data_IF_635531219119
#
_entry.id   IF_635531219119
#
_cell.length_a   1.000
_cell.length_b   1.000
_cell.length_c   1.000
_cell.angle_alpha   90.00
_cell.angle_beta   90.00
_cell.angle_gamma   90.00
#
_symmetry.space_group_name_H-M   'P 1'
#
loop_
_entity.id
_entity.type
_entity.pdbx_description
1 polymer ?
#
# COMPACT_ATOMS: atom_id res chain seq x y z
N UNK A 1 10.24 -6.99 -16.71
CA UNK A 1 9.18 -8.03 -16.38
C UNK A 1 10.40 -9.16 -15.88
N UNK A 2 10.43 -10.38 -17.33
CA UNK A 2 11.11 -11.08 -17.21
C UNK A 2 12.38 -11.50 -15.55
N UNK A 3 13.42 -10.58 -15.50
CA UNK A 3 13.94 -10.59 -14.92
C UNK A 3 13.06 -10.21 -13.24
N UNK A 4 11.98 -9.32 -13.41
CA UNK A 4 11.15 -9.18 -11.77
C UNK A 4 10.39 -11.15 -11.35
N UNK A 5 10.32 -11.70 -12.52
CA UNK A 5 9.43 -13.09 -12.15
C UNK A 5 10.86 -14.07 -11.96
N UNK A 6 11.84 -13.99 -12.14
CA UNK A 6 12.57 -14.64 -11.75
C UNK A 6 13.24 -14.38 -10.41
N UNK A 7 13.06 -13.00 -10.05
CA UNK A 7 13.48 -12.69 -9.18
C UNK A 7 12.56 -13.44 -8.09
N UNK A 8 11.26 -13.10 -8.19
CA UNK A 8 9.93 -13.39 -7.49
C UNK A 8 10.11 -15.44 -7.25
N UNK A 9 10.38 -16.10 -8.36
CA UNK A 9 10.50 -17.35 -8.44
C UNK A 9 11.45 -17.95 -7.42
N UNK A 10 12.85 -16.86 -7.27
CA UNK A 10 13.37 -17.45 -5.96
C UNK A 10 13.05 -17.66 -4.52
N UNK A 11 12.31 -16.66 -4.10
CA UNK A 11 11.31 -16.67 -3.18
C UNK A 11 10.03 -17.88 -3.17
N UNK A 12 9.62 -18.17 -4.20
CA UNK A 12 8.52 -19.01 -4.29
C UNK A 12 8.98 -20.44 -4.41
N UNK A 13 10.21 -20.42 -4.79
CA UNK A 13 10.90 -22.11 -5.08
C UNK A 13 11.73 -22.25 -3.62
N UNK A 14 11.51 -21.10 -2.63
CA UNK A 14 12.23 -21.82 -1.34
C UNK A 14 11.36 -22.31 -0.29
N UNK A 15 11.11 -23.42 -0.09
CA UNK A 15 10.01 -24.34 0.97
C UNK A 15 10.21 -23.68 2.21
N UNK A 16 11.00 -23.29 2.64
CA UNK A 16 11.09 -22.59 4.22
C UNK A 16 10.11 -21.29 4.28
N UNK A 17 11.37 -20.09 3.43
CA UNK A 17 10.10 -19.31 2.78
C UNK A 17 8.57 -19.24 2.75
N UNK A 18 8.41 -19.94 1.92
CA UNK A 18 6.76 -20.34 1.55
C UNK A 18 6.06 -20.79 2.05
N UNK A 19 6.41 -22.15 3.45
CA UNK A 19 5.82 -22.74 4.27
C UNK A 19 5.64 -21.98 5.76
N UNK A 20 6.62 -20.97 5.60
CA UNK A 20 6.60 -20.16 6.89
C UNK A 20 5.82 -18.66 6.48
N UNK A 21 5.86 -18.42 5.62
CA UNK A 21 4.99 -17.17 5.20
C UNK A 21 3.67 -17.63 4.97
N UNK A 22 3.11 -18.31 4.65
CA UNK A 22 2.48 -18.94 4.54
C UNK A 22 1.16 -19.77 5.98
N UNK A 23 1.89 -20.34 6.58
CA UNK A 23 1.47 -20.59 7.93
C UNK A 23 1.46 -18.87 8.51
N UNK A 24 1.81 -17.95 8.66
CA UNK A 24 1.95 -16.89 9.11
C UNK A 24 0.42 -16.28 8.73
N UNK A 25 0.31 -16.56 7.26
CA UNK A 25 -1.06 -15.60 6.89
C UNK A 25 -2.28 -16.64 7.03
N UNK A 26 -2.12 -18.00 6.93
CA UNK A 26 -3.16 -18.71 7.66
C UNK A 26 -3.46 -18.12 9.21
N UNK A 27 -2.74 -17.86 9.89
CA UNK A 27 -2.76 -17.47 11.57
C UNK A 27 -3.05 -16.28 11.82
N UNK A 28 -2.64 -15.52 11.03
CA UNK A 28 -3.04 -14.32 11.37
C UNK A 28 -4.33 -13.98 10.42
N UNK A 29 -4.61 -14.13 9.07
CA UNK A 29 -5.86 -13.61 8.54
C UNK A 29 -7.02 -15.07 8.28
N UNK A 30 -6.63 -16.42 8.52
CA UNK A 30 -7.30 -16.78 8.09
C UNK A 30 -9.07 -17.23 8.96
N UNK A 31 -8.84 -16.27 10.42
CA UNK A 31 -10.14 -16.62 10.89
C UNK A 31 -11.04 -15.38 10.55
N UNK A 32 -9.92 -14.74 10.32
CA UNK A 32 -11.22 -13.54 9.74
C UNK A 32 -11.93 -13.27 8.34
N UNK A 33 -10.95 -14.11 7.42
CA UNK A 33 -11.53 -14.41 6.08
C UNK A 33 -12.40 -15.77 6.29
N UNK A 34 -12.92 -16.58 7.01
CA UNK A 34 -13.58 -17.55 7.11
C UNK A 34 -15.19 -17.18 7.99
N UNK A 35 -14.79 -16.05 9.08
CA UNK A 35 -15.75 -15.88 10.22
C UNK A 35 -16.07 -14.41 9.69
N UNK A 36 -17.60 -14.11 9.64
CA UNK A 36 -18.23 -12.78 9.70
C UNK A 36 -18.02 -11.95 11.17
N UNK A 37 -17.28 -10.81 10.93
CA UNK A 37 -16.68 -9.90 11.96
C UNK A 37 -17.62 -8.89 12.14
N UNK A 38 -17.71 -7.83 12.84
CA UNK A 38 -18.47 -6.65 12.63
C UNK A 38 -17.76 -5.92 12.92
N UNK A 39 -17.03 -4.96 12.20
CA UNK A 39 -15.75 -3.70 12.51
C UNK A 39 -16.97 -2.50 12.86
N UNK A 40 -15.93 -1.81 13.46
CA UNK A 40 -16.22 -0.42 14.62
C UNK A 40 -17.16 0.73 13.36
N UNK A 41 -16.53 0.52 11.72
CA UNK A 41 -16.91 1.38 11.03
C UNK A 41 -17.87 0.59 9.92
N UNK A 42 -17.96 -0.38 10.16
CA UNK A 42 -18.82 -1.35 9.59
C UNK A 42 -20.75 -0.58 9.77
N UNK A 43 -20.59 -0.24 11.03
CA UNK A 43 -21.78 0.80 11.07
C UNK A 43 -22.31 2.64 10.53
N UNK A 44 -20.76 2.50 10.08
CA UNK A 44 -20.52 4.22 9.64
C UNK A 44 -20.46 3.81 7.92
N UNK A 45 -20.12 2.88 7.79
CA UNK A 45 -19.80 2.29 6.18
C UNK A 45 -21.04 2.64 4.97
N UNK A 46 -22.61 2.60 5.61
CA UNK A 46 -23.84 3.57 4.66
C UNK A 46 -23.14 4.79 4.91
N UNK A 47 -23.08 5.56 5.97
CA UNK A 47 -22.99 7.10 5.84
C UNK A 47 -21.59 7.51 5.08
N UNK A 48 -20.70 6.87 5.49
CA UNK A 48 -18.88 7.35 4.40
C UNK A 48 -18.65 6.50 2.64
N UNK A 49 -19.35 5.05 2.99
CA UNK A 49 -19.36 4.39 1.52
C UNK A 49 -20.25 3.83 0.81
N UNK A 50 -21.82 4.17 1.74
CA UNK A 50 -23.15 4.23 0.94
C UNK A 50 -23.01 4.57 -0.26
N UNK A 51 -23.06 5.79 -0.60
CA UNK A 51 -22.71 6.80 -2.05
C UNK A 51 -21.19 7.22 -2.63
N UNK A 52 -20.31 6.45 -1.49
CA UNK A 52 -18.95 6.51 -2.00
C UNK A 52 -18.48 7.95 -1.89
N UNK A 53 -19.45 9.03 -2.13
CA UNK A 53 -18.83 10.47 -2.36
C UNK A 53 -18.55 11.05 -1.20
N UNK A 54 -18.30 11.08 0.05
CA UNK A 54 -17.36 11.79 1.18
C UNK A 54 -16.16 10.89 1.22
N UNK A 55 -15.80 9.19 0.37
CA UNK A 55 -14.55 8.94 0.20
C UNK A 55 -13.56 9.71 -1.09
N UNK A 56 -14.30 9.86 -1.68
CA UNK A 56 -14.20 10.53 -2.98
C UNK A 56 -13.73 11.74 -3.32
N UNK A 57 -15.35 13.06 -2.17
CA UNK A 57 -14.63 14.22 -1.67
C UNK A 57 -13.24 14.20 -1.24
N UNK A 58 -13.25 13.18 0.82
CA UNK A 58 -11.84 13.31 0.58
C UNK A 58 -10.25 12.60 -0.03
N UNK A 59 -10.58 12.86 -1.68
CA UNK A 59 -9.67 12.57 -2.58
C UNK A 59 -9.04 11.10 -2.16
N UNK A 60 -9.78 9.99 -1.65
CA UNK A 60 -9.76 8.94 -1.69
C UNK A 60 -10.11 8.03 -2.43
N UNK A 61 -10.19 8.30 -3.44
CA UNK A 61 -11.21 7.71 -4.90
C UNK A 61 -10.99 6.61 -4.95
N UNK A 62 -9.47 5.90 -4.73
CA UNK A 62 -8.99 4.23 -4.92
C UNK A 62 -9.93 3.30 -4.14
N UNK A 63 -10.23 3.72 -3.00
CA UNK A 63 -11.20 3.00 -1.95
C UNK A 63 -12.67 3.10 -2.52
N UNK A 64 -12.94 3.69 -3.16
CA UNK A 64 -14.06 3.82 -4.14
C UNK A 64 -14.17 3.00 -5.51
N UNK A 65 -13.24 2.82 -6.01
CA UNK A 65 -12.91 1.86 -7.12
C UNK A 65 -13.52 0.52 -7.01
N UNK A 66 -12.61 -0.10 -5.85
CA UNK A 66 -12.85 -1.69 -5.61
C UNK A 66 -14.26 -2.07 -5.17
N UNK A 67 -15.11 -1.22 -4.46
CA UNK A 67 -16.40 -1.60 -4.27
C UNK A 67 -17.09 -1.26 -5.48
N UNK A 68 -16.50 -0.38 -6.66
CA UNK A 68 -16.80 -0.12 -7.71
C UNK A 68 -17.17 -0.95 -8.91
N UNK A 69 -15.10 -1.00 -9.22
CA UNK A 69 -15.11 -2.80 -10.07
C UNK A 69 -15.62 -4.04 -9.98
N UNK A 70 -15.79 -4.42 -8.26
CA UNK A 70 -15.76 -5.81 -8.08
C UNK A 70 -17.49 -5.64 -7.74
N UNK A 71 -18.30 -4.41 -7.51
CA UNK A 71 -19.84 -4.78 -7.77
C UNK A 71 -20.12 -5.32 -6.65
N UNK A 72 -19.92 -4.24 -5.42
CA UNK A 72 -19.91 -5.06 -4.12
C UNK A 72 -20.60 -3.57 -3.71
N UNK A 73 -20.75 -2.57 -4.13
CA UNK A 73 -21.56 -0.88 -4.17
C UNK A 73 -22.18 -0.41 -2.59
N UNK A 74 -23.25 -1.49 -2.69
CA UNK A 74 -24.51 -1.70 -1.40
C UNK A 74 -24.62 -2.68 -0.72
N UNK A 75 -23.92 -3.89 -0.48
CA UNK A 75 -24.26 -4.78 0.45
C UNK A 75 -23.81 -4.98 1.54
N UNK A 76 -24.03 -5.30 2.97
CA UNK A 76 -23.57 -5.23 4.12
C UNK A 76 -23.54 -6.42 4.35
N UNK A 77 -22.38 -6.60 4.91
CA UNK A 77 -20.99 -7.53 5.40
C UNK A 77 -19.73 -7.41 4.17
N UNK A 78 -18.95 -7.00 4.16
CA UNK A 78 -17.92 -6.98 3.29
C UNK A 78 -16.89 -8.09 3.90
N UNK A 79 -17.61 -9.24 4.46
CA UNK A 79 -16.89 -10.62 4.49
C UNK A 79 -17.08 -11.62 3.14
N UNK A 80 -16.58 -11.05 1.67
CA UNK A 80 -16.12 -11.55 0.86
C UNK A 80 -14.89 -12.64 0.87
N UNK A 81 -14.85 -13.71 1.28
CA UNK A 81 -13.89 -14.36 1.51
C UNK A 81 -12.60 -14.33 0.24
N UNK A 82 -13.32 -14.18 -1.13
CA UNK A 82 -12.23 -14.20 -2.35
C UNK A 82 -11.90 -12.60 -2.35
N UNK A 83 -12.27 -11.48 -1.70
CA UNK A 83 -12.03 -10.18 -1.33
C UNK A 83 -10.81 -10.22 0.00
N UNK A 84 -11.17 -10.90 0.57
CA UNK A 84 -9.95 -10.90 1.65
C UNK A 84 -8.53 -12.08 1.44
N UNK A 85 -9.26 -13.11 0.82
CA UNK A 85 -7.86 -13.94 0.00
C UNK A 85 -7.01 -12.98 -1.09
N UNK A 86 -7.45 -11.76 -2.11
CA UNK A 86 -6.99 -10.89 -2.99
C UNK A 86 -6.15 -9.96 -2.11
N UNK A 87 -6.50 -9.28 -1.08
CA UNK A 87 -5.91 -8.77 0.18
C UNK A 87 -4.79 -9.20 0.52
N UNK A 88 -4.96 -10.45 1.27
CA UNK A 88 -3.50 -11.18 1.37
C UNK A 88 -2.64 -11.63 0.84
N UNK A 89 -3.38 -12.18 -0.66
CA UNK A 89 -2.19 -12.41 -1.22
C UNK A 89 -1.44 -11.62 -2.00
N UNK A 90 -1.69 -9.93 -2.24
CA UNK A 90 -1.33 -8.86 -2.06
C UNK A 90 -0.68 -8.45 -1.05
N UNK A 91 -0.98 -8.72 -0.10
CA UNK A 91 0.32 -8.01 1.23
C UNK A 91 1.34 -8.87 0.73
N UNK A 92 1.38 -10.12 0.73
CA UNK A 92 2.10 -11.16 0.92
C UNK A 92 2.90 -10.70 -0.49
N UNK A 93 2.77 -10.49 -1.89
CA UNK A 93 3.16 -10.40 -3.41
C UNK A 93 3.95 -9.05 -2.56
N UNK A 94 3.97 -8.15 -1.85
CA UNK A 94 4.62 -7.04 -1.16
C UNK A 94 5.23 -7.19 -0.09
N UNK A 95 5.35 -8.08 0.86
CA UNK A 95 6.33 -8.58 1.19
C UNK A 95 7.80 -9.39 0.54
N UNK A 96 7.04 -10.52 -0.77
CA UNK A 96 8.33 -10.82 -1.69
C UNK A 96 9.25 -9.17 -2.35
N UNK A 97 8.15 -8.53 -2.68
CA UNK A 97 9.19 -7.47 -3.07
C UNK A 97 10.02 -6.43 -2.47
N UNK A 98 9.63 -6.37 -0.94
CA UNK A 98 10.31 -5.88 -0.59
C UNK A 98 11.51 -6.77 0.02
N UNK A 99 11.69 -7.71 0.16
CA UNK A 99 12.78 -8.54 0.44
C UNK A 99 13.72 -9.04 -0.80
N UNK A 100 12.89 -9.17 -2.25
CA UNK A 100 13.77 -8.40 -3.37
C UNK A 100 14.27 -7.33 -3.52
N UNK A 101 13.66 -6.52 -2.83
CA UNK A 101 14.82 -4.96 -2.76
C UNK A 101 15.60 -4.87 -2.15
N UNK A 102 15.52 -5.73 -0.87
CA UNK A 102 16.62 -5.64 0.29
C UNK A 102 17.81 -6.93 -0.19
N UNK A 103 17.20 -7.70 -0.38
CA UNK A 103 18.38 -8.63 -1.17
C UNK A 103 19.09 -7.92 -2.29
N UNK A 104 18.60 -7.45 -3.42
CA UNK A 104 19.28 -6.34 -4.39
C UNK A 104 20.32 -5.57 -3.63
N UNK A 105 19.65 -4.44 -2.35
CA UNK A 105 20.42 -3.70 -2.12
C UNK A 105 21.29 -4.15 -1.48
N UNK A 106 21.38 -5.43 -0.72
CA UNK A 106 22.46 -5.26 0.29
C UNK A 106 23.33 -6.66 -0.40
N UNK A 107 23.64 -7.37 -1.81
CA UNK A 107 24.44 -7.73 -2.33
C UNK A 107 24.23 -9.31 -2.38
N UNK A 108 23.00 -9.85 -1.77
CA UNK A 108 22.82 -11.11 -1.63
C UNK A 108 23.36 -11.46 -0.09
N UNK A 109 23.96 -10.47 0.75
CA UNK A 109 24.20 -10.43 2.17
C UNK A 109 23.37 -11.16 2.76
N UNK A 110 22.38 -10.84 2.75
CA UNK A 110 21.02 -10.92 3.74
C UNK A 110 20.71 -12.46 3.59
N UNK A 111 20.82 -13.32 4.65
CA UNK A 111 20.21 -14.98 4.87
C UNK A 111 18.73 -14.73 4.36
N UNK A 112 18.52 -15.98 3.48
CA UNK A 112 17.03 -15.96 3.22
C UNK A 112 16.42 -16.45 4.56
N UNK A 113 16.74 -17.14 5.59
CA UNK A 113 15.98 -17.37 6.77
C UNK A 113 15.84 -15.62 7.20
N UNK A 114 16.53 -14.66 7.06
CA UNK A 114 16.04 -13.37 7.92
C UNK A 114 15.31 -12.57 6.90
N UNK A 115 15.29 -12.60 5.56
CA UNK A 115 13.90 -12.42 5.33
C UNK A 115 13.15 -12.93 5.13
N UNK A 116 12.67 -14.25 5.42
CA UNK A 116 11.60 -15.08 6.01
C UNK A 116 10.96 -14.36 6.97
N UNK A 117 12.04 -14.53 8.41
CA UNK A 117 11.65 -13.68 9.42
C UNK A 117 11.04 -11.79 9.41
N UNK A 118 11.96 -11.64 8.56
CA UNK A 118 11.04 -9.68 8.08
C UNK A 118 9.78 -9.75 7.22
N UNK A 119 9.60 -11.03 6.40
CA UNK A 119 8.26 -11.31 6.08
C UNK A 119 7.36 -11.32 6.86
N UNK A 120 7.54 -12.02 7.73
CA UNK A 120 6.95 -12.97 8.94
C UNK A 120 6.29 -11.45 9.70
N UNK A 121 7.29 -11.21 9.53
CA UNK A 121 6.66 -9.54 11.11
C UNK A 121 6.24 -8.49 10.22
N UNK A 122 6.29 -8.67 8.75
CA UNK A 122 5.59 -7.57 8.18
C UNK A 122 4.45 -7.94 7.84
N UNK A 123 4.06 -9.25 7.75
CA UNK A 123 2.35 -10.42 7.98
C UNK A 123 1.87 -10.14 8.67
N UNK A 124 2.66 -10.11 10.26
CA UNK A 124 1.61 -10.05 11.11
C UNK A 124 1.84 -8.68 12.01
N UNK A 125 2.45 -7.39 11.45
CA UNK A 125 2.06 -6.23 11.78
C UNK A 125 0.94 -5.91 12.53
N UNK A 126 0.93 -5.74 13.52
CA UNK A 126 -0.70 -5.63 14.24
C UNK A 126 -1.35 -4.33 13.44
N UNK A 127 -1.20 -3.34 12.95
CA UNK A 127 -1.88 -2.18 12.36
C UNK A 127 -3.04 -2.93 11.15
N UNK A 128 -1.60 -3.79 10.46
CA UNK A 128 -2.73 -4.42 9.27
C UNK A 128 -3.84 -5.46 10.16
N UNK A 129 -3.58 -6.12 11.11
CA UNK A 129 -4.33 -6.91 11.65
C UNK A 129 -5.70 -5.95 11.95
N UNK A 130 -5.19 -4.84 12.74
CA UNK A 130 -6.42 -3.88 13.21
C UNK A 130 -7.29 -3.27 11.39
N UNK A 131 -6.47 -2.76 10.92
CA UNK A 131 -7.32 -2.79 9.57
C UNK A 131 -8.39 -4.10 8.97
N UNK A 132 -7.83 -5.29 9.62
CA UNK A 132 -8.55 -6.67 9.13
C UNK A 132 -9.84 -6.64 10.14
N UNK A 133 -9.91 -6.05 11.22
CA UNK A 133 -10.94 -6.76 12.43
C UNK A 133 -11.68 -5.00 12.23
N UNK A 134 -11.30 -4.44 12.05
CA UNK A 134 -12.45 -2.94 12.84
C UNK A 134 -12.27 -2.00 11.80
N UNK A 135 -11.77 -1.93 10.19
CA UNK A 135 -12.34 -0.79 9.21
C UNK A 135 -12.33 -1.55 7.90
N UNK A 136 -12.44 -2.90 7.26
CA UNK A 136 -12.81 -3.48 6.62
C UNK A 136 -12.16 -3.01 5.05
N UNK A 137 -11.26 -1.73 4.75
CA UNK A 137 -10.80 -1.46 3.90
C UNK A 137 -8.90 -2.14 3.29
N UNK A 138 -9.14 -3.55 3.62
CA UNK A 138 -8.52 -4.42 3.48
C UNK A 138 -7.73 -4.40 2.21
N UNK A 139 -8.80 -5.05 1.38
CA UNK A 139 -8.02 -4.32 -0.22
C UNK A 139 -7.55 -3.43 -0.77
N UNK A 140 -7.83 -2.09 -0.40
CA UNK A 140 -7.35 -0.94 -0.61
C UNK A 140 -5.78 -0.53 -0.09
N UNK A 141 -5.70 -1.33 1.47
CA UNK A 141 -4.65 -0.67 2.15
C UNK A 141 -3.08 -1.67 1.43
N UNK A 142 -3.71 -3.12 1.36
CA UNK A 142 -2.97 -3.97 0.84
C UNK A 142 -2.80 -4.16 -0.81
N UNK A 143 -3.55 -3.57 -1.53
CA UNK A 143 -3.14 -2.53 -2.67
C UNK A 143 -2.15 -1.79 -2.75
N UNK A 144 -2.40 -0.90 -2.00
CA UNK A 144 -1.92 0.24 -1.96
C UNK A 144 0.03 -0.18 -1.57
N UNK A 145 0.14 -0.69 -0.56
CA UNK A 145 1.18 -1.45 0.09
C UNK A 145 2.10 -2.48 -1.42
N UNK A 146 1.47 -3.02 -1.46
CA UNK A 146 2.07 -3.88 -3.03
C UNK A 146 2.61 -2.92 -4.44
N UNK A 147 1.39 -1.66 -4.42
CA UNK A 147 1.90 -0.73 -5.58
C UNK A 147 2.90 -0.20 -4.94
N UNK A 148 2.85 0.62 -3.28
CA UNK A 148 3.98 1.25 -3.03
C UNK A 148 5.41 0.32 -3.44
N UNK A 149 5.66 -1.21 -3.01
CA UNK A 149 7.36 -1.85 -3.00
C UNK A 149 7.35 -2.07 -4.90
N UNK A 150 6.13 -1.92 -5.55
CA UNK A 150 6.19 -2.05 -7.35
C UNK A 150 6.53 -0.64 -7.71
N UNK A 151 6.36 0.57 -7.23
CA UNK A 151 6.73 1.97 -7.52
C UNK A 151 8.38 2.01 -7.53
N UNK A 152 8.57 1.62 -5.96
CA UNK A 152 10.33 1.27 -5.51
C UNK A 152 10.62 0.45 -6.41
N UNK A 153 10.48 -1.05 -7.05
CA UNK A 153 11.10 -1.76 -7.60
C UNK A 153 11.39 -1.26 -9.52
N UNK A 154 10.25 -0.50 -9.64
CA UNK A 154 10.19 0.30 -11.14
C UNK A 154 11.01 1.68 -11.04
N UNK A 155 11.20 2.50 -10.23
CA UNK A 155 12.01 3.37 -9.83
C UNK A 155 13.52 2.62 -9.87
N UNK A 156 14.31 1.57 -9.12
CA UNK A 156 15.23 0.86 -8.81
C UNK A 156 15.36 0.89 -10.25
N UNK A 157 14.52 -0.12 -11.14
CA UNK A 157 14.63 -0.39 -12.10
C UNK A 157 15.24 0.38 -13.44
N UNK A 158 14.52 1.85 -13.11
CA UNK A 158 14.70 2.98 -13.96
C UNK A 158 16.17 4.01 -14.05
N UNK A 159 16.36 3.75 -12.74
CA UNK A 159 18.35 4.00 -12.49
C UNK A 159 19.16 3.20 -12.81
N UNK A 160 18.73 2.20 -12.92
CA UNK A 160 19.76 1.02 -13.42
C UNK A 160 19.43 1.03 -15.52
N UNK A 161 18.59 1.46 -15.77
CA UNK A 161 18.18 1.15 -17.27
C UNK A 161 17.91 2.67 -17.84
N UNK A 162 18.02 2.49 -19.06
CA UNK A 162 17.94 4.01 -19.81
C UNK A 162 16.82 3.97 -19.86
N UNK A 163 16.23 5.99 -20.01
CA UNK A 163 14.87 6.60 -19.42
C UNK A 163 14.31 5.85 -21.09
N UNK A 164 13.52 5.99 -20.22
CA UNK A 164 12.32 5.16 -21.16
C UNK A 164 10.73 5.89 -19.93
N UNK A 165 9.91 7.08 -21.26
CA UNK A 165 8.58 8.13 -20.91
C UNK A 165 7.83 6.42 -19.97
N UNK A 166 7.45 5.20 -20.69
CA UNK A 166 6.18 4.92 -20.70
C UNK A 166 6.70 4.41 -19.09
N UNK A 167 7.55 4.12 -18.59
CA UNK A 167 7.97 3.63 -17.15
C UNK A 167 7.85 4.68 -16.46
N UNK A 168 7.97 6.31 -16.61
CA UNK A 168 7.83 7.30 -16.03
C UNK A 168 6.08 7.48 -15.63
N UNK A 169 5.43 7.44 -17.14
CA UNK A 169 3.98 7.72 -16.57
C UNK A 169 3.81 6.28 -16.20
N UNK A 170 3.69 5.14 -16.38
CA UNK A 170 3.36 4.40 -15.24
C UNK A 170 3.83 4.00 -13.86
N UNK A 171 4.91 4.99 -13.53
CA UNK A 171 5.41 4.76 -11.91
C UNK A 171 4.25 6.25 -11.83
N UNK A 172 4.30 7.40 -11.96
CA UNK A 172 3.49 8.18 -11.72
C UNK A 172 1.95 7.63 -11.51
N UNK A 173 1.90 7.21 -12.13
CA UNK A 173 -0.03 6.43 -12.14
C UNK A 173 -0.35 5.82 -11.17
N UNK A 174 0.81 4.93 -10.63
CA UNK A 174 0.93 3.92 -9.67
C UNK A 174 0.66 4.51 -8.47
N UNK A 175 1.97 5.36 -8.63
CA UNK A 175 2.31 6.63 -7.12
C UNK A 175 1.01 7.38 -6.84
N UNK A 176 0.07 7.75 -7.68
CA UNK A 176 -1.16 8.55 -8.03
C UNK A 176 -2.01 7.68 -6.86
N UNK A 177 -2.18 6.18 -7.22
CA UNK A 177 -2.91 5.37 -6.88
C UNK A 177 -2.50 4.88 -5.73
N UNK A 178 -1.11 5.05 -4.69
CA UNK A 178 -1.03 5.03 -3.47
C UNK A 178 -1.63 5.74 -2.84
N UNK A 179 -1.24 7.44 -3.09
CA UNK A 179 -1.67 8.18 -2.70
C UNK A 179 -3.01 8.70 -2.49
N UNK A 180 -3.85 7.98 -2.98
CA UNK A 180 -5.29 7.82 -2.90
C UNK A 180 -5.51 6.98 -2.02
N UNK A 181 -4.74 5.49 -1.83
CA UNK A 181 -5.61 4.94 -0.97
C UNK A 181 -6.10 5.23 0.52
N UNK A 182 -4.62 5.28 1.17
CA UNK A 182 -5.04 5.86 2.71
C UNK A 182 -3.27 6.67 2.90
N UNK A 183 -3.61 7.51 3.92
CA UNK A 183 -2.49 8.31 3.93
C UNK A 183 -0.84 7.69 4.83
N UNK A 184 -1.49 6.31 5.20
CA UNK A 184 -0.60 5.92 6.28
C UNK A 184 0.50 4.84 4.89
N UNK A 185 -0.14 4.94 3.87
CA UNK A 185 0.87 3.87 3.09
C UNK A 185 1.41 4.42 2.13
N UNK A 186 1.25 5.65 2.35
CA UNK A 186 2.54 6.76 1.52
C UNK A 186 3.81 7.04 2.51
N UNK A 187 3.37 6.81 4.24
CA UNK A 187 4.56 6.51 5.43
C UNK A 187 5.54 5.15 5.03
N UNK A 188 4.65 3.87 4.90
CA UNK A 188 5.44 2.72 4.14
C UNK A 188 6.22 3.01 3.01
N UNK A 189 5.64 3.64 2.23
CA UNK A 189 6.56 3.57 0.86
C UNK A 189 7.71 4.76 1.67
N UNK A 190 7.54 5.68 2.26
CA UNK A 190 8.81 6.29 2.32
C UNK A 190 10.00 5.48 3.58
N UNK A 191 8.95 4.86 4.69
CA UNK A 191 9.92 4.08 5.34
C UNK A 191 10.74 2.88 4.51
N UNK A 192 10.26 1.96 3.48
CA UNK A 192 10.80 0.97 2.24
C UNK A 192 11.91 1.85 1.69
N UNK A 193 12.26 3.39 0.87
CA UNK A 193 12.69 3.70 0.21
C UNK A 193 14.10 4.25 1.65
N UNK A 194 13.88 4.76 2.94
CA UNK A 194 14.90 4.68 3.66
C UNK A 194 15.42 3.67 3.94
N UNK A 195 14.59 2.33 4.39
CA UNK A 195 15.51 1.25 4.70
C UNK A 195 16.50 0.49 3.39
N UNK A 196 15.85 0.71 2.23
CA UNK A 196 16.62 0.43 1.36
C UNK A 196 17.90 0.97 0.66
N UNK A 197 17.82 2.80 1.06
CA UNK A 197 19.21 3.32 0.58
C UNK A 197 20.27 3.47 1.96
N UNK A 198 19.57 3.02 2.99
CA UNK A 198 20.56 2.94 4.24
C UNK A 198 21.33 1.02 3.72
N UNK A 199 20.38 0.07 3.42
CA UNK A 199 20.93 -0.94 3.11
C UNK A 199 21.96 -1.00 1.83
N UNK A 200 22.16 0.44 0.83
CA UNK A 200 22.61 0.68 0.28
C UNK A 200 23.85 1.22 0.38
N UNK A 201 23.90 2.10 1.74
CA UNK A 201 25.08 2.60 2.08
C UNK A 201 25.97 1.63 3.14
N UNK A 202 25.19 0.74 3.60
CA UNK A 202 25.87 -0.39 4.98
C UNK A 202 26.65 -1.36 4.09
N UNK A 203 25.58 -1.72 2.62
CA UNK A 203 26.51 -3.12 1.74
C UNK A 203 27.32 -2.59 0.77
N UNK A 204 28.13 -1.57 0.46
CA UNK A 204 28.37 -0.74 -0.23
C UNK A 204 29.16 1.01 -0.27
N UNK A 205 29.54 0.76 0.82
CA UNK A 205 29.96 2.02 1.71
C UNK A 205 30.82 2.45 0.44
N UNK A 206 32.04 2.22 -0.19
CA UNK A 206 32.71 2.47 -1.25
C UNK A 206 32.43 3.19 -2.51
N UNK A 207 30.97 2.91 -2.71
CA UNK A 207 30.30 3.38 -3.80
C UNK A 207 29.35 4.46 -3.37
N UNK A 208 28.83 4.93 -2.41
CA UNK A 208 27.69 5.56 -1.83
C UNK A 208 28.80 6.61 -1.52
N UNK A 209 28.28 7.67 -1.82
CA UNK A 209 28.77 9.38 -1.35
C UNK A 209 27.90 9.56 -1.35
N UNK A 210 27.32 10.88 -0.03
CA UNK A 210 26.32 11.26 0.30
C UNK A 210 25.60 12.43 -1.04
N UNK A 211 26.41 12.97 -1.93
CA UNK A 211 25.84 13.47 -3.18
C UNK A 211 24.97 12.21 -4.03
N UNK A 212 25.37 10.85 -3.93
CA UNK A 212 24.56 9.97 -4.88
C UNK A 212 23.21 9.71 -3.72
N UNK A 213 23.76 9.55 -2.38
CA UNK A 213 22.23 9.16 -1.87
C UNK A 213 21.24 10.46 -2.20
N UNK A 214 21.61 11.69 -1.84
CA UNK A 214 20.71 12.78 -2.16
C UNK A 214 19.88 12.34 -3.46
N UNK A 215 20.89 12.29 -4.15
CA UNK A 215 20.66 12.28 -5.92
C UNK A 215 19.41 11.17 -6.11
N UNK A 216 19.77 9.83 -5.62
CA UNK A 216 18.83 8.79 -5.41
C UNK A 216 17.48 9.10 -4.66
N UNK A 217 18.24 9.58 -3.74
CA UNK A 217 16.83 10.00 -2.85
C UNK A 217 15.64 10.97 -3.55
N UNK A 218 15.84 11.66 -4.26
CA UNK A 218 15.50 12.72 -4.74
C UNK A 218 14.31 12.02 -5.86
N UNK A 219 15.29 11.18 -6.54
CA UNK A 219 14.11 10.75 -7.58
C UNK A 219 13.41 9.61 -6.97
N UNK A 220 13.25 9.14 -5.78
CA UNK A 220 11.75 8.81 -5.39
C UNK A 220 11.26 9.30 -4.40
N UNK A 221 11.29 10.65 -4.26
CA UNK A 221 10.71 11.90 -3.97
C UNK A 221 10.34 12.33 -5.13
N UNK A 222 10.71 12.00 -6.35
CA UNK A 222 10.16 13.10 -7.20
C UNK A 222 8.74 12.06 -7.91
N UNK A 223 8.92 10.66 -7.67
CA UNK A 223 7.95 9.81 -8.05
C UNK A 223 6.64 10.07 -6.80
N UNK A 224 7.09 10.27 -5.57
CA UNK A 224 6.36 10.59 -4.31
C UNK A 224 5.60 11.81 -4.97
N UNK A 225 6.11 13.01 -5.05
CA UNK A 225 5.75 13.68 -5.95
C UNK A 225 4.54 14.05 -6.97
N UNK A 226 5.07 13.66 -8.13
CA UNK A 226 4.25 13.01 -9.26
C UNK A 226 3.11 12.33 -8.93
N UNK A 227 2.78 11.55 -7.59
CA UNK A 227 1.41 10.79 -7.46
C UNK A 227 0.39 11.65 -6.14
N UNK A 228 1.36 12.74 -5.64
CA UNK A 228 0.57 13.67 -4.85
C UNK A 228 -0.24 14.47 -5.64
N UNK A 229 0.37 15.46 -6.77
CA UNK A 229 0.30 16.08 -7.78
C UNK A 229 -1.17 15.26 -8.54
N UNK A 230 -0.39 14.30 -8.82
CA UNK A 230 -1.89 13.66 -9.55
C UNK A 230 -3.29 13.34 -8.67
N UNK A 231 -3.21 13.11 -7.70
CA UNK A 231 -4.25 12.80 -6.98
C UNK A 231 -4.71 14.18 -6.86
N UNK A 232 -4.58 15.40 -6.53
CA UNK A 232 -4.64 16.50 -6.21
C UNK A 232 -5.29 17.09 -7.60
N UNK A 233 -4.83 17.10 -9.11
CA UNK A 233 -5.31 17.19 -10.48
C UNK A 233 -6.84 16.11 -10.49
N UNK A 234 -6.16 14.81 -9.99
CA UNK A 234 -7.65 14.02 -10.55
C UNK A 234 -9.09 14.48 -9.55
N UNK A 235 -8.50 14.50 -8.27
CA UNK A 235 -9.69 15.05 -7.29
C UNK A 235 -10.28 15.73 -7.81
N UNK A 236 -9.86 17.42 -7.86
CA UNK A 236 -9.88 18.39 -8.40
C UNK A 236 -11.06 17.99 -9.57
N UNK A 237 -10.68 17.08 -10.96
CA UNK A 237 -11.58 16.72 -11.62
C UNK A 237 -12.80 16.15 -11.32
N UNK A 238 -12.64 15.05 -10.52
CA UNK A 238 -14.06 14.15 -10.38
C UNK A 238 -14.72 14.96 -9.56
N UNK A 239 -14.32 15.93 -8.26
CA UNK A 239 -15.14 17.00 -7.80
C UNK A 239 -15.90 17.84 -8.30
N UNK A 240 -15.33 18.14 -9.28
CA UNK A 240 -16.05 19.24 -10.62
C UNK A 240 -16.83 18.44 -11.70
N UNK A 241 -16.64 17.70 -12.13
CA UNK A 241 -17.47 16.59 -12.88
C UNK A 241 -18.84 15.85 -12.08
N UNK A 242 -18.73 15.94 -10.46
CA UNK A 242 -19.76 14.80 -10.54
C UNK A 242 -20.45 16.05 -9.10
N UNK A 243 -20.32 17.39 -9.56
CA UNK A 243 -20.70 18.89 -8.72
C UNK A 243 -20.90 18.42 -7.13
N UNK A 244 -19.60 18.50 -6.45
CA UNK A 244 -19.67 17.45 -5.07
C UNK A 244 -19.08 18.75 -4.36
N UNK A 245 -19.68 18.99 -3.02
CA UNK A 245 -19.21 20.22 -1.82
C UNK A 245 -17.89 19.70 -2.02
N UNK A 246 -16.82 20.85 -1.99
CA UNK A 246 -15.80 20.33 -1.72
C UNK A 246 -15.20 20.12 0.22
N UNK A 247 -15.73 18.54 0.76
CA UNK A 247 -15.37 18.67 1.97
C UNK A 247 -13.92 18.36 2.28
N UNK A 248 -13.58 19.41 2.52
CA UNK A 248 -11.96 19.49 3.57
C UNK A 248 -12.22 18.27 4.79
N UNK A 249 -12.21 17.02 4.60
CA UNK A 249 -12.04 16.30 6.17
C UNK A 249 -10.99 17.33 7.02
N UNK A 250 -11.22 18.28 8.11
CA UNK A 250 -10.92 19.18 8.63
C UNK A 250 -10.90 20.94 8.51
N UNK A 251 -12.09 20.91 7.86
CA UNK A 251 -13.04 22.26 8.08
C UNK A 251 -13.92 22.25 9.30
N UNK A 252 -14.56 21.35 9.68
CA UNK A 252 -14.86 21.04 10.67
C UNK A 252 -14.10 20.34 11.29
N UNK A 253 -13.70 21.30 12.18
CA UNK A 253 -12.79 20.51 13.43
C UNK A 253 -13.40 19.42 14.31
N UNK A 254 -12.76 18.38 14.96
CA UNK A 254 -13.21 17.32 15.87
C UNK A 254 -13.99 18.23 16.94
N UNK A 255 -15.64 18.65 16.12
CA UNK A 255 -16.03 19.55 17.68
C UNK A 255 -17.36 18.36 18.09
N UNK A 256 -16.38 17.88 18.89
CA UNK A 256 -17.05 16.60 20.06
C UNK A 256 -18.51 18.81 20.43
N UNK A 257 -19.43 18.91 19.73
CA UNK A 257 -20.52 19.03 20.23
C UNK A 257 -21.11 18.00 21.10
N UNK A 258 -20.82 18.31 22.29
CA UNK A 258 -21.44 17.85 23.59
C UNK A 258 -22.48 18.84 24.08
N UNK A 259 -22.97 19.62 23.17
CA UNK A 259 -24.21 20.25 23.33
C UNK A 259 -25.34 20.14 22.96
N UNK A 260 -25.56 18.69 22.77
CA UNK A 260 -27.17 17.84 22.72
C UNK A 260 -27.28 17.07 23.46
N UNK A 261 -26.49 16.98 24.66
CA UNK A 261 -27.30 16.05 25.93
C UNK A 261 -27.63 16.90 26.65
N UNK A 262 -29.50 17.22 26.79
CA UNK A 262 -30.09 17.94 27.19
C UNK A 262 -30.01 18.26 28.50
N UNK A 263 -30.01 19.29 29.19
CA UNK A 263 -30.56 19.95 30.80
C UNK A 263 -31.85 19.60 30.46
#
# INVERSE_FOLDING_TARGET
>A
MKKYFDEVMIFISDRFYCGLTLLTVVIAYGYAATNISIGIDDIRGQLEIGEGRQVIASGRFSQAIWPSLLGYHTKWIENSFAIDVIAVLLLMLSAVNCCILFRKRSKDHISMIALTIFSSLMLTYPLINEFWEYTHINLCICTGIFLSTMVIYLVDDWLETKWNIWKVILIALLMMFVCTSYEAVVCVYIFIVFAILFLAVLFDSDKWSMKLLIKTGFVYVTALVSGIVGRVVIHKLITVLLNMPYDTNGNTGISWKISELGT
#
